data_IF_792599948071
#
_entry.id   IF_792599948071
#
_cell.length_a   1.000
_cell.length_b   1.000
_cell.length_c   1.000
_cell.angle_alpha   90.00
_cell.angle_beta   90.00
_cell.angle_gamma   90.00
#
_symmetry.space_group_name_H-M   'P 1'
#
loop_
_entity.id
_entity.type
_entity.pdbx_description
1 polymer ?
#
# COMPACT_ATOMS: atom_id res chain seq x y z
N UNK A 1 -10.49 3.39 30.97
CA UNK A 1 -9.20 3.37 30.21
C UNK A 1 -9.24 4.82 29.39
N UNK A 2 -10.41 4.75 28.65
CA UNK A 2 -10.14 5.62 27.52
C UNK A 2 -9.98 7.27 27.79
N UNK A 3 -10.62 7.70 29.06
CA UNK A 3 -10.47 9.32 29.13
C UNK A 3 -8.97 9.06 29.67
N UNK A 4 -8.20 8.20 29.55
CA UNK A 4 -6.44 8.63 30.19
C UNK A 4 -5.58 8.25 29.00
N UNK A 5 -5.79 7.90 27.73
CA UNK A 5 -5.07 7.93 26.75
C UNK A 5 -4.74 9.24 25.86
N UNK A 6 -3.55 9.36 25.36
CA UNK A 6 -3.64 10.26 24.61
C UNK A 6 -3.68 9.71 22.95
N UNK A 7 -3.92 8.54 22.63
CA UNK A 7 -3.39 8.09 20.97
C UNK A 7 -3.95 6.80 21.37
N UNK A 8 -4.92 6.43 19.88
CA UNK A 8 -5.59 5.31 19.66
C UNK A 8 -4.79 5.00 18.14
N UNK A 9 -3.73 3.60 18.72
CA UNK A 9 -3.71 3.62 17.15
C UNK A 9 -4.61 2.14 16.56
N UNK A 10 -5.13 2.31 15.32
CA UNK A 10 -6.13 1.46 15.09
C UNK A 10 -4.90 0.68 13.31
N UNK A 11 -5.78 -0.47 12.84
CA UNK A 11 -4.94 -1.21 12.04
C UNK A 11 -4.77 -0.15 10.59
N UNK A 12 -3.80 -0.32 10.23
CA UNK A 12 -3.67 0.16 8.73
C UNK A 12 -4.96 -0.22 7.81
N UNK A 13 -5.40 -1.58 8.14
CA UNK A 13 -6.69 -1.72 7.38
C UNK A 13 -7.92 -1.09 7.80
N UNK A 14 -7.69 -0.37 8.33
CA UNK A 14 -8.67 0.85 9.67
C UNK A 14 -9.95 -0.11 9.94
N UNK A 15 -11.37 0.47 9.49
CA UNK A 15 -12.34 -0.48 9.80
C UNK A 15 -12.95 0.06 8.23
N UNK A 16 -14.40 -1.12 8.58
CA UNK A 16 -14.84 -0.79 7.14
C UNK A 16 -16.48 -0.10 7.68
N UNK A 17 -17.07 0.52 6.74
CA UNK A 17 -17.95 1.04 6.76
C UNK A 17 -18.99 1.14 7.87
N UNK A 18 -19.38 0.03 8.14
CA UNK A 18 -20.44 -0.82 9.47
C UNK A 18 -19.31 -0.42 10.89
N UNK A 19 -18.36 -0.13 10.91
CA UNK A 19 -17.21 0.59 11.87
C UNK A 19 -16.65 -0.78 12.59
N UNK A 20 -17.01 -1.93 11.78
CA UNK A 20 -16.02 -3.39 12.29
C UNK A 20 -14.29 -3.04 12.27
N UNK A 21 -13.66 -3.20 13.16
CA UNK A 21 -12.26 -2.77 12.73
C UNK A 21 -11.56 -4.28 12.64
N UNK A 22 -10.60 -4.21 11.48
CA UNK A 22 -9.85 -4.84 10.84
C UNK A 22 -8.94 -5.46 11.72
N UNK A 23 -9.44 -7.11 12.15
CA UNK A 23 -8.37 -7.91 13.08
C UNK A 23 -7.59 -9.59 12.20
N UNK A 24 -6.72 -9.55 12.94
CA UNK A 24 -6.56 -11.21 12.51
C UNK A 24 -7.56 -12.10 12.58
N UNK A 25 -7.72 -13.20 12.03
CA UNK A 25 -8.41 -14.94 12.00
C UNK A 25 -8.26 -14.88 13.16
N UNK A 26 -9.75 -15.56 14.01
CA UNK A 26 -9.32 -16.32 15.23
C UNK A 26 -9.76 -14.95 15.94
N UNK A 27 -9.70 -13.83 16.63
CA UNK A 27 -9.60 -12.96 17.46
C UNK A 27 -10.92 -12.09 17.29
N UNK A 28 -11.88 -11.73 18.47
CA UNK A 28 -12.59 -11.40 18.66
C UNK A 28 -13.40 -10.31 17.26
N UNK A 29 -13.97 -9.96 16.87
CA UNK A 29 -14.72 -8.86 16.48
C UNK A 29 -15.11 -7.79 17.35
N UNK A 30 -14.31 -6.44 16.72
CA UNK A 30 -14.31 -5.29 17.89
C UNK A 30 -15.31 -4.11 17.04
N UNK A 31 -16.34 -3.90 17.54
CA UNK A 31 -17.18 -3.07 16.76
C UNK A 31 -16.91 -1.67 17.55
N UNK A 32 -16.43 -1.06 16.45
CA UNK A 32 -16.50 0.55 16.61
C UNK A 32 -17.79 1.30 17.48
N UNK A 33 -17.39 1.89 18.70
CA UNK A 33 -19.21 2.71 19.12
C UNK A 33 -18.45 4.04 19.33
N UNK A 34 -19.44 4.77 18.17
CA UNK A 34 -19.38 6.35 19.00
C UNK A 34 -19.43 6.80 19.78
N UNK A 35 -20.05 6.26 21.24
CA UNK A 35 -19.59 6.43 22.33
C UNK A 35 -18.36 6.48 22.80
N UNK A 36 -17.45 6.33 22.47
CA UNK A 36 -16.46 6.03 23.01
C UNK A 36 -15.69 7.63 22.83
N UNK A 37 -15.81 8.30 21.90
CA UNK A 37 -15.86 9.68 21.39
C UNK A 37 -15.40 10.25 22.43
N UNK A 38 -16.87 10.14 23.41
CA UNK A 38 -17.54 11.74 24.35
C UNK A 38 -16.78 10.57 25.58
N UNK A 39 -15.89 9.60 25.91
CA UNK A 39 -14.91 9.52 26.99
C UNK A 39 -13.84 9.09 26.78
N UNK A 40 -13.33 10.32 25.49
CA UNK A 40 -12.05 10.41 25.17
C UNK A 40 -11.75 12.24 25.66
N UNK A 41 -10.68 12.09 26.19
CA UNK A 41 -10.34 13.87 26.62
C UNK A 41 -10.06 14.45 25.25
N UNK A 42 -10.18 15.77 25.41
CA UNK A 42 -10.00 16.75 24.07
C UNK A 42 -8.19 16.28 23.82
N UNK A 43 -7.95 17.24 22.72
CA UNK A 43 -6.95 16.54 22.10
C UNK A 43 -6.46 15.12 22.03
N UNK A 44 -7.23 14.15 22.18
CA UNK A 44 -7.23 12.41 22.01
C UNK A 44 -6.63 12.32 20.38
N UNK A 45 -5.73 11.43 19.85
CA UNK A 45 -5.58 11.69 18.95
C UNK A 45 -5.65 9.81 18.53
N UNK A 46 -6.36 9.77 16.85
CA UNK A 46 -6.63 8.40 16.47
C UNK A 46 -6.02 8.25 15.27
N UNK A 47 -5.27 7.12 15.40
CA UNK A 47 -4.58 7.26 14.30
C UNK A 47 -4.93 5.76 13.45
N UNK A 48 -5.60 5.99 12.06
CA UNK A 48 -5.73 4.90 11.24
C UNK A 48 -5.22 4.83 10.21
N UNK A 49 -5.26 3.74 9.46
CA UNK A 49 -4.71 3.70 8.18
C UNK A 49 -5.60 4.88 7.02
N UNK A 50 -6.73 4.21 6.62
CA UNK A 50 -7.86 5.30 6.36
C UNK A 50 -9.10 4.79 6.90
N UNK A 51 -9.86 6.30 7.60
CA UNK A 51 -11.10 6.23 7.93
C UNK A 51 -12.50 6.19 6.86
N UNK A 52 -12.84 5.49 7.65
CA UNK A 52 -14.72 5.64 6.97
C UNK A 52 -15.36 7.13 6.62
N UNK A 53 -16.30 6.93 6.27
CA UNK A 53 -16.45 8.84 6.58
C UNK A 53 -17.15 8.95 7.86
N UNK A 54 -17.92 8.00 8.25
CA UNK A 54 -18.94 8.92 9.81
C UNK A 54 -17.80 8.79 10.63
N UNK A 55 -16.64 7.92 10.88
CA UNK A 55 -15.46 8.05 11.65
C UNK A 55 -15.05 9.78 11.31
N UNK A 56 -14.68 10.26 10.47
CA UNK A 56 -14.31 11.43 10.26
C UNK A 56 -15.16 12.34 10.45
N UNK A 57 -16.40 12.31 10.29
CA UNK A 57 -17.62 13.38 11.05
C UNK A 57 -17.54 13.42 12.54
N UNK A 58 -17.71 12.11 12.77
CA UNK A 58 -17.53 11.81 14.47
C UNK A 58 -16.47 12.61 15.44
N UNK A 59 -15.20 12.69 14.47
CA UNK A 59 -14.38 12.99 15.30
C UNK A 59 -14.40 14.63 15.11
N UNK A 60 -14.67 15.08 14.23
CA UNK A 60 -15.04 16.56 13.59
C UNK A 60 -15.34 17.35 14.67
N UNK A 61 -16.96 16.64 14.91
CA UNK A 61 -17.91 16.88 15.76
C UNK A 61 -17.64 17.25 17.08
N UNK A 62 -16.22 16.22 17.94
CA UNK A 62 -16.00 15.86 19.24
C UNK A 62 -14.66 16.38 19.35
N UNK A 63 -14.06 16.98 18.48
CA UNK A 63 -13.00 17.96 18.39
C UNK A 63 -11.56 16.28 18.97
N UNK A 64 -11.80 15.13 18.52
CA UNK A 64 -10.57 14.34 18.37
C UNK A 64 -9.80 14.25 17.17
N UNK A 65 -8.59 14.27 17.21
CA UNK A 65 -7.65 14.33 16.29
C UNK A 65 -7.39 13.22 15.39
N UNK A 66 -7.82 13.11 14.28
CA UNK A 66 -8.09 12.14 13.22
C UNK A 66 -6.72 12.08 12.22
N UNK A 67 -6.09 11.50 12.08
CA UNK A 67 -4.73 11.23 11.65
C UNK A 67 -4.73 9.90 10.77
N UNK A 68 -4.95 9.87 9.37
CA UNK A 68 -4.91 9.27 8.09
C UNK A 68 -3.68 8.48 7.82
N UNK A 69 -2.68 7.77 7.99
CA UNK A 69 -1.65 7.23 7.60
C UNK A 69 -1.57 6.89 5.80
N UNK A 70 -2.47 6.70 5.23
CA UNK A 70 -2.65 6.29 3.53
C UNK A 70 -2.55 7.50 3.32
N UNK A 71 -3.10 8.54 3.54
CA UNK A 71 -3.27 9.74 3.18
C UNK A 71 -1.85 10.74 3.16
N UNK A 72 -0.61 10.04 4.17
CA UNK A 72 0.44 10.97 4.66
C UNK A 72 1.46 10.48 3.60
N UNK A 73 2.21 11.29 2.59
CA UNK A 73 3.12 10.68 2.40
C UNK A 73 4.36 10.32 2.79
N UNK A 74 4.84 10.69 4.01
CA UNK A 74 6.02 10.08 4.45
C UNK A 74 5.92 8.69 5.12
N UNK A 75 4.26 8.22 5.54
CA UNK A 75 3.87 7.27 5.65
C UNK A 75 3.84 6.22 4.67
N UNK A 76 3.48 6.50 3.44
CA UNK A 76 3.01 6.04 2.33
C UNK A 76 4.57 5.71 1.43
N UNK A 77 5.73 6.45 1.14
CA UNK A 77 6.84 6.01 0.71
C UNK A 77 7.41 5.05 1.52
N UNK A 78 7.29 4.98 2.45
CA UNK A 78 8.04 3.97 3.50
C UNK A 78 7.39 2.86 3.54
N UNK A 79 5.73 2.69 3.34
CA UNK A 79 5.01 1.47 3.18
C UNK A 79 4.98 0.73 1.96
N UNK A 80 5.68 2.11 0.90
CA UNK A 80 5.33 1.48 0.10
C UNK A 80 6.83 0.65 -1.17
N UNK A 81 7.96 0.24 0.17
CA UNK A 81 8.97 -0.05 0.49
C UNK A 81 8.70 -1.87 0.17
N UNK A 82 8.34 -2.40 1.93
CA UNK A 82 8.17 -3.55 1.65
C UNK A 82 7.12 -3.79 1.37
N UNK A 83 6.19 -3.26 0.25
CA UNK A 83 5.20 -3.41 -0.98
C UNK A 83 5.75 -4.07 -2.19
N UNK A 84 6.59 -3.23 -2.61
CA UNK A 84 7.46 -3.17 -3.61
C UNK A 84 8.41 -4.55 -3.48
N UNK A 85 8.71 -4.87 -2.58
CA UNK A 85 9.84 -5.79 -2.25
C UNK A 85 9.13 -7.12 -2.46
N UNK A 86 7.88 -7.03 -1.68
CA UNK A 86 6.95 -8.09 -1.35
C UNK A 86 6.02 -8.48 -3.39
N UNK A 87 6.14 -7.42 -4.04
CA UNK A 87 5.44 -7.44 -5.45
C UNK A 87 6.56 -8.17 -6.27
N UNK A 88 8.00 -7.55 -5.77
CA UNK A 88 8.96 -8.85 -7.28
C UNK A 88 8.91 -9.59 -6.54
N UNK A 89 9.27 -9.83 -4.88
CA UNK A 89 8.91 -11.22 -4.28
C UNK A 89 7.86 -12.56 -5.12
N UNK A 90 6.76 -12.03 -4.98
CA UNK A 90 5.48 -12.51 -5.51
C UNK A 90 5.52 -12.79 -7.05
N UNK A 91 5.47 -12.07 -7.94
CA UNK A 91 6.55 -12.17 -9.10
C UNK A 91 7.00 -13.18 -9.83
N UNK A 92 8.18 -13.11 -9.09
CA UNK A 92 9.13 -14.00 -9.22
C UNK A 92 8.88 -15.71 -8.95
N UNK A 93 8.16 -15.64 -7.68
CA UNK A 93 7.62 -16.95 -7.35
C UNK A 93 6.65 -17.79 -8.59
N UNK A 94 6.31 -16.66 -9.34
CA UNK A 94 5.20 -17.46 -10.13
C UNK A 94 5.70 -17.58 -11.48
N UNK A 95 7.31 -16.41 -11.97
CA UNK A 95 8.16 -16.63 -13.05
C UNK A 95 8.87 -17.46 -13.76
N UNK A 96 9.18 -18.05 -14.52
CA UNK A 96 10.04 -19.23 -15.09
C UNK A 96 11.43 -18.39 -15.37
N UNK A 97 11.25 -16.82 -15.22
CA UNK A 97 12.73 -16.07 -15.88
C UNK A 97 12.77 -15.06 -15.10
N UNK A 98 14.03 -14.24 -14.84
CA UNK A 98 14.79 -13.34 -14.40
C UNK A 98 14.12 -12.04 -14.25
N UNK A 99 14.24 -11.40 -13.64
CA UNK A 99 14.26 -9.78 -13.80
C UNK A 99 15.07 -9.19 -14.26
N UNK A 100 16.40 -9.49 -14.57
CA UNK A 100 17.52 -8.74 -14.93
C UNK A 100 17.32 -8.88 -16.80
N UNK A 101 17.15 -8.03 -17.46
CA UNK A 101 16.77 -7.79 -18.60
C UNK A 101 15.40 -8.26 -18.98
N UNK A 102 14.79 -8.40 -18.06
CA UNK A 102 13.45 -8.67 -18.68
C UNK A 102 12.51 -7.03 -18.82
N UNK A 103 11.58 -6.93 -19.57
CA UNK A 103 10.61 -5.80 -20.11
C UNK A 103 9.39 -5.61 -18.40
N UNK A 104 9.63 -4.65 -18.05
CA UNK A 104 8.25 -4.93 -16.64
C UNK A 104 7.59 -3.09 -16.97
N UNK A 105 6.77 -3.52 -17.16
CA UNK A 105 5.52 -2.14 -16.87
C UNK A 105 5.07 -2.03 -15.67
N UNK A 106 4.92 -0.47 -15.16
CA UNK A 106 4.97 -0.22 -14.07
C UNK A 106 3.07 0.54 -14.56
N UNK A 107 2.28 0.09 -14.34
CA UNK A 107 0.91 0.64 -14.07
C UNK A 107 0.65 1.96 -12.86
N UNK A 108 0.88 3.03 -13.52
CA UNK A 108 0.68 4.28 -12.37
C UNK A 108 2.00 4.59 -11.63
N UNK A 109 2.20 6.16 -11.40
CA UNK A 109 3.41 6.35 -11.27
C UNK A 109 3.08 7.29 -9.57
N UNK A 110 2.08 6.94 -9.12
CA UNK A 110 2.38 7.31 -7.63
C UNK A 110 3.51 6.90 -6.89
N UNK A 111 3.52 7.42 -5.17
CA UNK A 111 4.13 7.33 -4.60
C UNK A 111 4.48 5.01 -4.33
N UNK A 112 3.84 4.48 -5.04
CA UNK A 112 4.19 3.15 -4.74
C UNK A 112 4.97 2.44 -6.33
N UNK A 113 4.40 3.31 -7.07
CA UNK A 113 4.71 2.81 -8.60
C UNK A 113 6.33 3.57 -8.71
N UNK A 114 6.14 4.62 -7.81
CA UNK A 114 8.13 5.09 -8.26
C UNK A 114 8.85 4.43 -7.44
N UNK A 115 8.10 3.96 -5.84
CA UNK A 115 9.22 3.22 -5.21
C UNK A 115 9.58 1.67 -5.85
N UNK A 116 8.92 1.18 -6.69
CA UNK A 116 8.60 -0.18 -7.11
C UNK A 116 9.45 -0.23 -8.59
N UNK A 117 9.12 0.59 -9.15
CA UNK A 117 10.01 1.48 -10.43
C UNK A 117 11.57 1.54 -10.48
N UNK A 118 12.38 2.05 -8.90
CA UNK A 118 13.04 2.17 -8.92
C UNK A 118 13.86 0.61 -8.37
N UNK A 119 13.08 -0.17 -7.80
CA UNK A 119 13.77 -1.54 -7.29
C UNK A 119 13.72 -1.82 -8.61
N UNK A 120 12.96 -2.17 -9.45
CA UNK A 120 12.90 -3.19 -10.33
C UNK A 120 14.25 -2.75 -11.32
N UNK A 121 14.44 -1.25 -11.57
CA UNK A 121 15.31 -0.74 -12.17
C UNK A 121 16.73 -1.23 -11.67
N UNK A 122 16.98 -1.05 -9.95
CA UNK A 122 17.80 -1.37 -9.59
C UNK A 122 18.62 -3.36 -9.72
N UNK A 123 17.33 -3.96 -9.75
CA UNK A 123 17.41 -5.27 -10.52
C UNK A 123 17.88 -5.52 -11.87
N UNK A 124 17.92 -4.32 -12.72
CA UNK A 124 18.35 -4.43 -14.09
C UNK A 124 17.47 -5.07 -14.62
N UNK A 125 16.08 -4.86 -14.45
CA UNK A 125 14.62 -4.70 -15.16
C UNK A 125 14.72 -3.66 -16.33
N UNK A 126 14.44 -3.53 -17.57
CA UNK A 126 14.13 -2.67 -18.05
C UNK A 126 12.32 -2.25 -18.32
N UNK A 127 12.20 -1.09 -17.76
CA UNK A 127 11.44 -0.35 -17.11
C UNK A 127 10.43 0.39 -17.33
N UNK A 128 9.08 0.29 -18.26
CA UNK A 128 7.91 0.79 -18.84
C UNK A 128 7.68 1.50 -17.57
N UNK A 129 6.90 2.91 -17.28
CA UNK A 129 6.15 3.27 -16.97
C UNK A 129 5.13 3.90 -17.54
N UNK A 130 3.49 3.26 -17.74
CA UNK A 130 2.13 4.07 -18.05
C UNK A 130 1.63 4.72 -16.90
N UNK A 131 1.46 6.22 -17.55
CA UNK A 131 0.71 7.17 -16.41
C UNK A 131 0.14 7.89 -17.00
N UNK A 132 -0.94 8.23 -16.84
CA UNK A 132 -2.01 9.71 -17.43
C UNK A 132 -1.30 11.09 -17.52
N UNK A 133 -0.85 11.47 -16.16
CA UNK A 133 -0.02 12.38 -15.94
C UNK A 133 1.02 12.82 -16.78
N UNK A 134 0.92 14.04 -18.08
CA UNK A 134 2.73 14.04 -18.23
C UNK A 134 3.83 14.20 -17.71
N UNK A 135 3.01 14.75 -16.32
CA UNK A 135 4.62 15.32 -14.74
C UNK A 135 4.73 13.50 -14.88
N UNK A 136 3.91 12.43 -14.22
CA UNK A 136 4.47 11.71 -13.94
C UNK A 136 5.49 10.83 -14.95
N UNK A 137 5.22 10.78 -16.09
CA UNK A 137 5.99 10.14 -16.91
C UNK A 137 7.52 10.79 -17.34
N UNK A 138 7.53 12.33 -17.22
CA UNK A 138 8.58 12.97 -17.31
C UNK A 138 9.18 12.88 -16.05
N UNK A 139 8.76 12.22 -14.74
CA UNK A 139 9.27 12.19 -13.79
C UNK A 139 10.07 10.82 -13.73
N UNK A 140 9.56 9.35 -14.03
CA UNK A 140 9.87 8.80 -14.65
C UNK A 140 10.93 8.45 -15.85
N UNK A 141 11.09 9.28 -16.96
CA UNK A 141 12.01 9.66 -17.49
C UNK A 141 13.41 9.92 -17.26
N UNK A 142 13.33 11.34 -16.01
CA UNK A 142 14.17 11.71 -15.69
C UNK A 142 15.08 10.64 -14.88
N UNK A 143 13.84 9.73 -14.00
CA UNK A 143 14.93 8.26 -13.32
C UNK A 143 15.27 7.40 -13.84
N UNK A 144 15.24 7.57 -15.40
CA UNK A 144 15.44 6.33 -16.13
C UNK A 144 14.86 5.51 -16.72
N UNK A 145 13.30 5.24 -16.39
CA UNK A 145 12.98 5.18 -16.75
C UNK A 145 11.92 5.18 -18.89
N UNK A 146 11.62 3.96 -19.30
CA UNK A 146 10.47 4.44 -20.59
C UNK A 146 9.55 4.68 -19.93
N UNK A 147 8.82 5.56 -20.70
CA UNK A 147 7.21 5.73 -19.99
C UNK A 147 6.48 6.11 -21.52
N UNK A 148 4.76 6.16 -21.13
CA UNK A 148 4.01 6.10 -22.22
C UNK A 148 2.89 6.64 -21.32
N UNK A 149 1.69 7.00 -22.21
CA UNK A 149 0.62 7.25 -21.81
C UNK A 149 -0.32 6.01 -21.46
N UNK A 150 -1.12 5.95 -20.41
CA UNK A 150 -1.99 4.76 -20.70
C UNK A 150 -2.85 4.48 -21.88
N UNK A 151 -3.26 5.56 -22.74
CA UNK A 151 -4.04 5.33 -23.86
C UNK A 151 -3.68 4.88 -25.25
N UNK A 152 -1.90 4.35 -24.92
CA UNK A 152 -1.21 3.70 -26.05
C UNK A 152 -1.07 2.15 -25.63
N UNK A 153 -1.46 1.98 -24.37
CA UNK A 153 -1.41 0.33 -23.54
C UNK A 153 -1.95 -0.55 -24.40
N UNK A 154 -2.58 -0.31 -25.10
CA UNK A 154 -3.61 -1.54 -26.24
C UNK A 154 -2.64 -2.35 -27.23
N UNK A 155 -1.75 -1.31 -27.87
CA UNK A 155 -0.72 -1.85 -28.99
C UNK A 155 0.45 -2.10 -27.90
N UNK A 156 1.00 -2.33 -27.16
CA UNK A 156 2.37 -2.84 -26.34
C UNK A 156 1.70 -3.55 -25.23
N UNK A 157 0.77 -4.58 -25.15
CA UNK A 157 0.35 -4.95 -23.88
C UNK A 157 1.36 -6.56 -24.41
N UNK A 158 1.76 -6.97 -24.97
CA UNK A 158 2.95 -8.38 -25.72
C UNK A 158 4.60 -8.18 -25.23
N UNK A 159 4.94 -6.72 -24.88
CA UNK A 159 6.17 -6.05 -25.00
C UNK A 159 6.56 -6.66 -23.51
N UNK A 160 5.78 -6.41 -22.44
CA UNK A 160 5.78 -7.26 -21.28
C UNK A 160 6.08 -8.63 -20.83
N UNK A 161 7.23 -8.96 -20.10
CA UNK A 161 7.31 -9.94 -19.46
C UNK A 161 7.05 -10.04 -18.13
N UNK A 162 6.89 -8.91 -17.15
CA UNK A 162 6.36 -8.57 -16.18
C UNK A 162 5.23 -7.24 -15.98
N UNK A 163 4.24 -7.53 -15.30
CA UNK A 163 3.39 -6.51 -15.74
C UNK A 163 2.61 -5.84 -13.75
N UNK A 164 2.90 -4.78 -13.24
CA UNK A 164 2.26 -4.30 -12.08
C UNK A 164 1.50 -3.08 -11.76
N UNK A 165 0.86 -3.37 -11.58
CA UNK A 165 -0.43 -2.83 -11.79
C UNK A 165 -0.56 -2.03 -10.03
N UNK A 166 -0.78 -0.34 -10.10
CA UNK A 166 -0.82 0.18 -8.48
C UNK A 166 -1.89 0.77 -8.90
N UNK A 167 -2.55 1.22 -9.84
CA UNK A 167 -3.91 2.02 -10.06
C UNK A 167 -5.03 1.51 -9.68
N UNK A 168 -6.24 1.86 -8.63
CA UNK A 168 -7.13 1.63 -7.96
C UNK A 168 -8.19 1.51 -8.87
N UNK A 169 -8.19 1.47 -10.23
CA UNK A 169 -9.00 0.87 -11.37
C UNK A 169 -8.93 -0.01 -11.99
N UNK A 170 -10.17 -0.28 -12.73
CA UNK A 170 -9.94 -1.24 -14.03
C UNK A 170 -8.79 -1.18 -15.14
N UNK A 171 -7.90 -1.60 -15.20
CA UNK A 171 -6.80 -1.11 -16.32
C UNK A 171 -6.60 -2.51 -17.09
N UNK A 172 -6.88 -4.01 -17.06
CA UNK A 172 -6.64 -4.56 -17.59
C UNK A 172 -7.95 -5.48 -17.87
N UNK A 173 -8.74 -5.57 -18.96
CA UNK A 173 -9.79 -6.29 -18.72
C UNK A 173 -9.46 -7.66 -19.89
N UNK A 174 -10.38 -8.05 -20.10
CA UNK A 174 -10.25 -9.41 -21.24
C UNK A 174 -9.78 -9.34 -22.48
N UNK A 175 -9.98 -8.27 -23.09
CA UNK A 175 -9.65 -8.09 -24.83
C UNK A 175 -7.83 -7.52 -24.22
N UNK A 176 -7.68 -6.68 -23.26
CA UNK A 176 -6.33 -6.50 -23.12
C UNK A 176 -5.48 -7.46 -22.70
N UNK A 177 -6.21 -8.16 -21.59
CA UNK A 177 -5.13 -9.60 -21.39
C UNK A 177 -5.00 -10.67 -22.46
N UNK A 178 -5.85 -10.50 -23.35
CA UNK A 178 -6.23 -11.40 -24.36
C UNK A 178 -4.84 -11.01 -25.25
N UNK A 179 -4.23 -9.66 -25.64
CA UNK A 179 -3.32 -9.12 -26.28
C UNK A 179 -1.91 -9.50 -25.37
N UNK A 180 -1.88 -9.91 -24.23
CA UNK A 180 -0.81 -10.19 -23.64
C UNK A 180 -0.12 -11.61 -23.90
N UNK A 181 1.15 -11.67 -23.74
CA UNK A 181 2.17 -13.15 -23.52
C UNK A 181 1.51 -14.20 -22.91
N UNK A 182 1.13 -15.39 -23.40
CA UNK A 182 1.12 -16.20 -22.67
C UNK A 182 1.92 -16.67 -21.23
N UNK A 183 3.05 -16.30 -20.92
CA UNK A 183 4.12 -16.38 -20.10
C UNK A 183 4.33 -15.23 -18.77
N UNK A 184 3.56 -14.05 -19.30
CA UNK A 184 3.13 -12.56 -18.66
C UNK A 184 3.14 -13.20 -17.36
N UNK A 185 3.68 -12.65 -16.27
CA UNK A 185 3.27 -12.29 -14.96
C UNK A 185 3.21 -11.38 -14.91
N UNK A 186 1.53 -10.98 -14.02
CA UNK A 186 0.98 -9.67 -13.55
C UNK A 186 0.84 -9.74 -11.77
N UNK A 187 1.11 -8.49 -11.58
CA UNK A 187 1.08 -8.54 -10.12
C UNK A 187 0.41 -7.00 -9.86
N UNK A 188 -1.08 -6.93 -9.12
CA UNK A 188 -1.77 -6.52 -8.74
C UNK A 188 -1.87 -5.91 -7.86
N UNK A 189 -1.45 -4.67 -7.17
CA UNK A 189 -0.78 -3.89 -6.06
C UNK A 189 -2.35 -3.03 -5.25
N UNK A 190 -2.91 -2.67 -6.05
CA UNK A 190 -4.28 -1.94 -6.12
C UNK A 190 -4.96 -2.38 -4.87
N UNK A 191 -6.04 -1.57 -4.44
CA UNK A 191 -6.96 -2.19 -3.38
C UNK A 191 -8.14 -2.97 -3.52
N UNK A 192 -8.79 -3.56 -3.46
CA UNK A 192 -9.61 -4.43 -3.88
C UNK A 192 -11.08 -4.04 -4.27
N UNK A 193 -11.08 -4.46 -5.40
CA UNK A 193 -11.53 -5.71 -6.33
C UNK A 193 -10.17 -5.58 -7.43
N UNK A 194 -9.11 -4.30 -7.17
CA UNK A 194 -7.94 -4.42 -7.98
C UNK A 194 -8.43 -3.91 -9.45
N UNK A 195 -7.28 -3.70 -10.83
CA UNK A 195 -7.53 -3.41 -11.58
C UNK A 195 -7.54 -3.99 -12.75
N UNK A 196 -7.40 -6.08 -12.37
CA UNK A 196 -7.39 -6.93 -13.65
C UNK A 196 -8.55 -7.73 -13.03
N UNK A 197 -8.75 -7.94 -14.47
CA UNK A 197 -10.23 -9.24 -14.76
C UNK A 197 -9.42 -10.33 -14.61
N UNK A 198 -9.46 -11.48 -13.53
CA UNK A 198 -8.70 -12.30 -12.71
C UNK A 198 -9.64 -13.06 -13.55
N UNK A 199 -10.91 -13.14 -13.48
CA UNK A 199 -11.78 -14.27 -14.49
C UNK A 199 -10.92 -14.49 -15.37
N UNK A 200 -11.17 -13.26 -16.51
CA UNK A 200 -10.16 -13.30 -18.12
C UNK A 200 -8.87 -14.30 -17.86
N UNK A 201 -8.27 -13.43 -16.96
CA UNK A 201 -7.03 -14.01 -16.58
C UNK A 201 -6.75 -15.60 -16.47
N UNK A 202 -7.24 -16.38 -15.51
CA UNK A 202 -7.71 -17.78 -15.19
C UNK A 202 -8.01 -18.03 -16.64
N UNK A 203 -9.15 -18.14 -17.57
CA UNK A 203 -9.05 -18.42 -18.50
C UNK A 203 -8.68 -18.23 -19.78
N UNK A 204 -7.87 -17.67 -19.57
CA UNK A 204 -6.87 -17.37 -20.83
C UNK A 204 -4.96 -18.25 -20.02
N UNK A 205 -5.31 -18.60 -18.80
CA UNK A 205 -3.72 -19.06 -18.32
C UNK A 205 -2.94 -18.20 -17.84
N UNK A 206 -3.31 -16.84 -17.64
CA UNK A 206 -2.47 -15.63 -17.54
C UNK A 206 -2.67 -16.26 -16.22
N UNK A 207 -0.93 -15.66 -15.51
CA UNK A 207 -0.77 -15.82 -14.26
C UNK A 207 -0.64 -14.29 -13.64
N UNK A 208 -1.78 -14.15 -13.19
CA UNK A 208 -2.40 -12.32 -12.55
C UNK A 208 -3.15 -13.04 -10.78
N UNK A 209 -2.60 -11.81 -10.04
CA UNK A 209 -2.65 -11.90 -8.95
C UNK A 209 -2.58 -10.85 -8.24
N UNK A 210 -4.26 -10.33 -7.37
CA UNK A 210 -3.83 -9.52 -6.45
C UNK A 210 -3.34 -9.39 -5.42
N UNK A 211 -2.07 -9.04 -4.95
CA UNK A 211 -1.67 -8.66 -3.63
C UNK A 211 -2.07 -8.10 -2.66
N UNK A 212 -2.93 -8.18 -1.56
CA UNK A 212 -2.95 -7.25 -0.54
C UNK A 212 -2.21 -7.24 0.64
N UNK A 213 -1.84 -6.35 1.11
CA UNK A 213 -1.33 -6.24 3.02
C UNK A 213 -0.13 -6.88 2.91
N UNK A 214 0.80 -6.35 1.54
CA UNK A 214 2.24 -7.35 0.98
C UNK A 214 3.21 -6.48 2.50
N UNK A 215 3.18 -5.28 3.04
CA UNK A 215 3.96 -4.85 4.19
C UNK A 215 3.72 -5.57 5.44
N UNK A 216 2.51 -5.95 6.01
CA UNK A 216 2.66 -6.92 7.05
C UNK A 216 2.95 -8.06 6.64
N UNK A 217 2.26 -8.74 5.68
CA UNK A 217 2.86 -10.24 5.53
C UNK A 217 4.33 -10.57 4.87
N UNK A 218 5.05 -9.80 4.54
CA UNK A 218 6.35 -9.87 3.55
C UNK A 218 7.66 -9.39 4.76
N UNK A 219 7.15 -8.04 5.35
CA UNK A 219 8.22 -7.34 6.10
C UNK A 219 7.20 -6.85 7.35
N UNK A 220 7.21 -7.40 8.12
CA UNK A 220 6.04 -7.09 9.62
C UNK A 220 6.74 -5.99 10.01
N UNK A 221 8.12 -6.68 10.59
CA UNK A 221 9.29 -5.48 11.65
C UNK A 221 9.34 -4.31 10.30
N UNK A 222 9.52 -4.54 9.14
CA UNK A 222 9.74 -3.10 8.68
C UNK A 222 8.30 -2.42 8.32
N UNK A 223 7.78 -2.70 8.51
CA UNK A 223 6.27 -1.84 8.21
C UNK A 223 5.70 -1.04 9.84
N UNK A 224 5.73 -2.07 10.70
CA UNK A 224 5.83 -1.62 12.15
C UNK A 224 6.47 -0.62 12.23
N UNK A 225 7.84 -0.23 11.96
CA UNK A 225 8.55 0.84 12.34
C UNK A 225 8.51 2.35 11.65
N UNK A 226 7.86 2.15 10.08
CA UNK A 226 7.28 2.96 9.56
C UNK A 226 6.49 3.28 9.76
N UNK A 227 5.44 2.60 10.27
CA UNK A 227 4.21 3.76 12.15
C UNK A 227 4.59 4.01 12.89
N UNK A 228 5.45 3.69 13.52
CA UNK A 228 6.10 3.88 14.59
C UNK A 228 6.67 5.48 14.02
N UNK A 229 7.51 5.26 13.19
CA UNK A 229 8.08 6.59 12.56
C UNK A 229 7.31 7.82 12.67
N UNK A 230 5.99 7.30 11.79
CA UNK A 230 4.96 8.33 11.63
C UNK A 230 3.89 8.64 12.72
N UNK A 231 3.98 8.01 13.74
CA UNK A 231 2.90 8.44 15.29
C UNK A 231 3.70 9.24 15.84
N UNK A 232 5.16 8.78 16.07
CA UNK A 232 6.71 10.07 16.95
C UNK A 232 6.36 11.19 15.95
N UNK A 233 6.04 11.25 14.69
CA UNK A 233 6.48 12.72 14.11
C UNK A 233 4.85 13.16 14.62
N UNK A 234 3.63 12.81 14.10
CA UNK A 234 2.42 13.33 15.06
C UNK A 234 2.72 13.42 16.27
N UNK A 235 3.06 12.76 17.39
CA UNK A 235 3.12 13.03 19.00
C UNK A 235 4.74 14.55 19.08
N UNK A 236 5.28 14.34 18.10
CA UNK A 236 6.32 15.66 18.26
C UNK A 236 5.64 17.03 17.69
N UNK A 237 5.12 17.14 16.51
CA UNK A 237 4.55 17.60 15.60
C UNK A 237 3.05 18.60 16.85
N UNK A 238 2.87 17.81 17.60
CA UNK A 238 2.10 18.48 18.46
C UNK A 238 2.49 19.60 20.12
N UNK A 239 3.72 19.06 20.16
CA UNK A 239 4.74 19.91 21.34
C UNK A 239 4.69 18.50 22.09
N UNK A 240 4.50 17.39 21.96
CA UNK A 240 4.55 16.33 23.34
C UNK A 240 6.25 15.84 23.19
N UNK A 241 6.61 15.91 24.47
CA UNK A 241 8.62 15.47 23.80
C UNK A 241 8.51 14.19 23.65
N UNK A 242 9.17 14.04 22.48
CA UNK A 242 9.19 12.71 21.49
C UNK A 242 10.19 11.44 22.85
N UNK A 243 9.18 10.68 23.56
CA UNK A 243 9.28 9.28 24.36
C UNK A 243 10.55 8.73 23.75
N UNK A 244 10.96 8.94 24.69
CA UNK A 244 12.63 7.69 24.89
C UNK A 244 12.45 6.59 23.85
N UNK A 245 13.75 6.61 22.94
CA UNK A 245 13.34 5.64 22.08
C UNK A 245 13.77 4.51 22.84
N UNK A 246 13.43 3.50 23.01
CA UNK A 246 13.56 2.23 23.63
C UNK A 246 15.03 2.20 22.75
N UNK A 247 16.24 1.70 23.17
CA UNK A 247 17.58 1.44 22.88
C UNK A 247 17.32 -0.04 22.12
N UNK A 248 17.63 -0.35 20.70
CA UNK A 248 16.82 -1.56 20.36
C UNK A 248 17.38 -2.93 20.87
N UNK A 249 17.90 -2.87 22.11
CA UNK A 249 18.05 -4.37 23.16
C UNK A 249 16.79 -4.42 23.94
N UNK A 250 15.73 -3.30 24.43
CA UNK A 250 14.70 -3.12 25.45
C UNK A 250 13.49 -3.95 24.63
N UNK A 251 13.03 -3.71 23.51
CA UNK A 251 12.15 -3.87 22.48
C UNK A 251 12.00 -5.60 22.15
N UNK A 252 13.29 -6.53 22.51
CA UNK A 252 13.05 -7.84 22.75
C UNK A 252 12.73 -8.39 23.26
N UNK A 253 12.25 -7.87 24.45
CA UNK A 253 11.91 -8.67 26.05
C UNK A 253 10.46 -8.35 26.56
N UNK A 254 9.58 -7.56 25.95
CA UNK A 254 8.08 -7.21 26.40
C UNK A 254 7.53 -7.86 25.28
N UNK A 255 7.38 -8.90 24.22
CA UNK A 255 6.79 -9.76 23.22
C UNK A 255 6.64 -11.15 23.54
N UNK A 256 7.36 -11.41 24.58
CA UNK A 256 7.19 -12.95 24.96
C UNK A 256 6.42 -13.47 26.56
N UNK A 257 5.60 -12.35 26.78
CA UNK A 257 4.94 -13.06 27.88
C UNK A 257 3.49 -12.13 27.73
#
# INVERSE_FOLDING_TARGET
VLPEVDLILLPVRGMNEQGVIHHLPGVHEIQWQRAWLRHMKPGTRIVIGTAPEFLRHDCAETGILLHELLSRDDFAFHNAIPTAEGAILSALQRADRTLHGSAALVLGYGRTGIVLAEKLRAWNAVVTVAARKASQRALAETMGCSSMPTTELRRHWSDFDFIFNTVPAMMMRAEDLADCRRDVVITDLASAPGGVDFQAAQHLGISARLEASLPGRMAPKSAGTAIVRVVDAILTEAGHPAGRRPSGEECSREIIE
#
